data_IF_590315394320
#
_entry.id   IF_590315394320
#
_cell.length_a   1.000
_cell.length_b   1.000
_cell.length_c   1.000
_cell.angle_alpha   90.00
_cell.angle_beta   90.00
_cell.angle_gamma   90.00
#
_symmetry.space_group_name_H-M   'P 1'
#
loop_
_entity.id
_entity.type
_entity.pdbx_description
1 polymer ?
#
# COMPACT_ATOMS: atom_id res chain seq x y z
N UNK A 1 -1.64 16.96 7.94
CA UNK A 1 -1.29 16.54 7.09
C UNK A 1 0.24 16.94 6.22
N UNK A 2 0.21 18.05 5.92
CA UNK A 2 1.31 18.71 5.35
C UNK A 2 2.41 18.74 6.26
N UNK A 3 2.29 19.04 7.47
CA UNK A 3 3.69 19.38 8.22
C UNK A 3 4.24 18.25 8.33
N UNK A 4 3.62 16.74 8.53
CA UNK A 4 4.22 15.27 8.40
C UNK A 4 4.88 15.28 6.90
N UNK A 5 4.09 15.43 6.08
CA UNK A 5 4.47 14.91 4.51
C UNK A 5 5.54 15.94 4.29
N UNK A 6 5.86 17.45 4.51
CA UNK A 6 7.03 17.96 4.12
C UNK A 6 8.64 17.60 5.54
N UNK A 7 8.05 17.32 6.53
CA UNK A 7 8.81 16.50 7.38
C UNK A 7 9.70 15.34 6.78
N UNK A 8 8.87 14.01 6.87
CA UNK A 8 8.76 13.06 5.91
C UNK A 8 9.71 13.39 4.94
N UNK A 9 9.54 14.07 3.99
CA UNK A 9 10.08 14.73 2.80
C UNK A 9 11.16 14.90 2.66
N UNK A 10 11.44 15.91 3.95
CA UNK A 10 12.39 16.55 4.45
C UNK A 10 13.72 15.35 5.13
N UNK A 11 13.69 14.44 5.63
CA UNK A 11 14.20 13.41 6.92
C UNK A 11 14.34 12.39 5.39
N UNK A 12 13.65 11.89 4.80
CA UNK A 12 13.86 10.98 4.03
C UNK A 12 14.68 11.20 2.47
N UNK A 13 14.93 12.40 2.51
CA UNK A 13 14.93 13.09 1.32
C UNK A 13 14.74 13.07 0.15
N UNK A 14 13.47 13.13 -0.02
CA UNK A 14 12.09 12.68 -1.57
C UNK A 14 11.38 13.85 -0.99
N UNK A 15 11.15 14.22 -2.69
CA UNK A 15 10.30 15.76 -2.64
C UNK A 15 8.83 14.74 -2.29
N UNK A 16 7.85 15.68 -1.94
CA UNK A 16 6.22 15.54 -1.36
C UNK A 16 5.80 14.72 -1.88
N UNK A 17 5.68 15.33 -3.41
CA UNK A 17 5.65 14.53 -4.60
C UNK A 17 5.61 12.50 -4.48
N UNK A 18 6.69 12.60 -3.93
CA UNK A 18 6.88 11.27 -4.07
C UNK A 18 6.50 10.58 -2.99
N UNK A 19 6.31 11.17 -2.06
CA UNK A 19 5.66 11.04 -0.44
C UNK A 19 3.83 10.39 -0.96
N UNK A 20 3.56 10.95 -2.10
CA UNK A 20 2.29 11.24 -2.31
C UNK A 20 1.58 10.00 -3.48
N UNK A 21 3.31 9.65 -3.99
CA UNK A 21 3.02 8.25 -4.94
C UNK A 21 2.89 6.98 -4.31
N UNK A 22 3.37 6.96 -2.85
CA UNK A 22 3.67 5.91 -2.13
C UNK A 22 2.62 4.75 -1.73
N UNK A 23 1.62 5.36 -2.28
CA UNK A 23 0.12 4.38 -2.39
C UNK A 23 0.23 3.94 -3.71
N UNK A 24 0.28 4.51 -5.05
CA UNK A 24 0.21 3.72 -6.08
C UNK A 24 1.50 2.85 -6.32
N UNK A 25 2.69 2.88 -5.72
CA UNK A 25 3.67 1.94 -5.66
C UNK A 25 3.37 0.91 -4.68
N UNK A 26 2.74 0.86 -3.69
CA UNK A 26 2.10 -0.28 -3.13
C UNK A 26 1.23 -1.76 -4.20
N UNK A 27 0.44 -1.06 -4.72
CA UNK A 27 -0.25 -1.49 -6.16
C UNK A 27 0.90 -2.04 -7.39
N UNK A 28 1.53 -1.36 -7.77
CA UNK A 28 2.24 -1.74 -8.49
C UNK A 28 3.40 -2.94 -7.62
N UNK A 29 3.96 -3.01 -6.89
CA UNK A 29 4.78 -4.12 -6.52
C UNK A 29 3.64 -5.05 -5.92
N UNK A 30 2.20 -5.23 -5.72
CA UNK A 30 1.11 -6.31 -5.68
C UNK A 30 1.27 -6.59 -7.00
N UNK A 31 0.97 -5.88 -7.93
CA UNK A 31 0.66 -6.82 -9.33
C UNK A 31 1.59 -7.47 -10.16
N UNK A 32 2.98 -6.62 -9.69
CA UNK A 32 4.42 -7.61 -9.95
C UNK A 32 4.71 -9.09 -9.73
N UNK A 33 4.48 -8.62 -8.09
CA UNK A 33 4.85 -10.33 -8.05
C UNK A 33 3.37 -10.72 -7.36
N UNK A 34 1.98 -10.51 -8.24
CA UNK A 34 1.34 -12.03 -8.55
C UNK A 34 1.23 -12.53 -10.00
N UNK A 35 1.41 -11.32 -10.90
CA UNK A 35 2.05 -11.20 -12.54
C UNK A 35 3.11 -12.59 -12.55
N UNK A 36 4.37 -12.11 -11.57
CA UNK A 36 5.78 -13.38 -11.40
C UNK A 36 5.53 -14.52 -11.35
N UNK A 37 4.31 -14.90 -10.79
CA UNK A 37 3.89 -16.29 -10.39
C UNK A 37 4.31 -16.52 -8.94
N UNK A 38 4.85 -16.34 -8.48
CA UNK A 38 5.99 -16.25 -7.25
C UNK A 38 4.92 -15.97 -6.02
N UNK A 39 3.80 -15.96 -6.39
CA UNK A 39 3.03 -15.74 -4.93
C UNK A 39 1.29 -15.94 -5.33
N UNK A 40 1.03 -16.70 -4.60
CA UNK A 40 -0.54 -17.22 -4.80
C UNK A 40 -1.65 -15.72 -4.12
N UNK A 41 -1.02 -15.13 -3.02
CA UNK A 41 -1.82 -14.40 -2.50
C UNK A 41 -1.11 -12.98 -1.69
N UNK A 42 -1.12 -11.92 -1.46
CA UNK A 42 -0.66 -10.88 -1.53
C UNK A 42 -1.79 -10.58 0.06
N UNK A 43 -0.99 -9.67 0.75
CA UNK A 43 -1.57 -8.79 1.90
C UNK A 43 -0.98 -7.35 1.78
N UNK A 44 -1.47 -6.28 1.59
CA UNK A 44 -1.19 -4.82 1.54
C UNK A 44 -1.71 -3.94 2.79
N UNK A 45 -0.43 -4.31 3.96
CA UNK A 45 -0.45 -3.34 4.50
C UNK A 45 -0.42 -1.85 4.68
N UNK A 46 -1.53 -1.10 5.56
CA UNK A 46 -1.17 0.74 5.09
C UNK A 46 -1.90 0.84 6.61
N UNK A 47 -1.96 2.04 6.98
CA UNK A 47 -2.90 2.75 7.54
C UNK A 47 -3.67 3.88 6.90
N UNK A 48 -3.37 3.76 5.43
CA UNK A 48 -4.40 4.45 5.11
C UNK A 48 -5.47 3.76 3.86
N UNK A 49 -6.48 3.89 4.43
CA UNK A 49 -7.50 2.55 4.24
C UNK A 49 -8.13 2.92 2.81
N UNK A 50 -8.23 4.40 2.13
CA UNK A 50 -8.77 4.53 1.17
C UNK A 50 -7.72 4.25 -0.02
N UNK A 51 -5.66 4.53 0.36
CA UNK A 51 -5.04 3.71 -0.32
C UNK A 51 -4.97 2.41 -0.23
N UNK A 52 -5.18 1.44 0.75
CA UNK A 52 -5.46 -0.06 0.80
C UNK A 52 -6.35 -0.26 -0.11
N UNK A 53 -7.60 0.23 -0.16
CA UNK A 53 -9.00 -0.60 -0.51
C UNK A 53 -8.77 -0.32 -1.94
N UNK A 54 -8.20 0.75 -2.42
CA UNK A 54 -7.77 1.67 -3.94
C UNK A 54 -7.01 0.08 -4.29
N UNK A 55 -5.91 -0.14 -3.98
CA UNK A 55 -5.01 -1.52 -4.39
C UNK A 55 -5.59 -2.48 -4.86
N UNK A 56 -6.20 -3.16 -3.53
CA UNK A 56 -7.72 -4.48 -3.77
C UNK A 56 -8.47 -4.23 -5.26
N UNK A 57 -9.02 -2.89 -5.15
CA UNK A 57 -9.86 -2.48 -6.08
C UNK A 57 -9.75 -3.25 -7.67
N UNK A 58 -8.40 -2.36 -7.92
CA UNK A 58 -6.93 -2.21 -8.83
C UNK A 58 -7.24 -3.78 -9.11
N UNK A 59 -6.49 -4.26 -8.28
CA UNK A 59 -5.68 -5.63 -8.64
C UNK A 59 -6.85 -6.91 -8.79
N UNK A 60 -8.34 -6.66 -8.23
CA UNK A 60 -9.05 -7.94 -8.57
C UNK A 60 -9.48 -7.05 -10.23
N UNK A 61 -10.16 -6.14 -10.48
CA UNK A 61 -9.86 -5.58 -11.75
C UNK A 61 -9.31 -6.40 -12.97
N UNK A 62 -7.58 -6.37 -12.64
CA UNK A 62 -7.29 -6.80 -13.34
C UNK A 62 -7.02 -8.70 -13.65
N UNK A 63 -7.99 -9.44 -12.66
CA UNK A 63 -8.44 -10.73 -12.57
C UNK A 63 -7.70 -11.43 -11.57
N UNK A 64 -7.22 -11.02 -10.55
CA UNK A 64 -6.20 -11.77 -9.46
C UNK A 64 -7.73 -11.78 -8.45
N UNK A 65 -8.62 -11.65 -8.56
CA UNK A 65 -9.64 -11.68 -7.64
C UNK A 65 -9.23 -12.87 -6.66
N UNK A 66 -9.40 -12.87 -5.08
CA UNK A 66 -9.16 -13.35 -4.03
C UNK A 66 -7.88 -13.44 -3.88
N UNK A 67 -6.86 -13.15 -4.59
CA UNK A 67 -5.19 -13.13 -4.43
C UNK A 67 -4.75 -11.60 -3.84
N UNK A 68 -5.86 -10.73 -3.38
CA UNK A 68 -5.25 -9.83 -3.00
C UNK A 68 -5.95 -9.54 -1.05
N UNK A 69 -5.49 -9.22 -0.74
CA UNK A 69 -6.62 -8.09 0.78
C UNK A 69 -5.78 -7.45 1.18
N UNK A 70 -6.30 -6.25 1.66
CA UNK A 70 -5.92 -4.85 2.85
C UNK A 70 -6.25 -5.20 4.80
N UNK A 71 -5.12 -4.82 5.09
CA UNK A 71 -4.95 -4.92 6.37
C UNK A 71 -5.16 -3.28 7.33
N UNK A 72 -5.46 -2.97 7.41
CA UNK A 72 -5.35 -1.61 8.47
C UNK A 72 -4.03 -1.79 9.28
N UNK A 73 -3.38 -0.94 8.96
CA UNK A 73 -1.89 -1.02 9.92
C UNK A 73 -2.58 -0.76 10.96
N UNK A 74 -3.10 0.27 12.09
CA UNK A 74 -3.66 0.28 13.36
C UNK A 74 -4.54 -0.58 13.81
N UNK A 75 -5.28 -1.74 13.13
CA UNK A 75 -5.55 -2.95 13.48
C UNK A 75 -4.27 -3.78 15.18
N UNK A 76 -3.11 -3.75 13.98
CA UNK A 76 -1.82 -4.38 14.12
C UNK A 76 -1.40 -3.67 15.70
N UNK A 77 -1.72 -2.65 15.98
CA UNK A 77 -1.22 -1.68 16.88
C UNK A 77 -1.60 -2.15 18.55
N UNK A 78 -2.89 -2.71 18.07
CA UNK A 78 -3.02 -3.76 19.51
C UNK A 78 -2.50 -4.95 19.75
N UNK A 79 -2.40 -5.42 18.75
CA UNK A 79 -1.11 -6.85 18.82
C UNK A 79 0.46 -6.35 19.39
N UNK A 80 0.94 -5.26 19.19
CA UNK A 80 2.52 -4.92 19.66
C UNK A 80 1.94 -4.22 21.12
N UNK A 81 0.85 -4.18 21.83
CA UNK A 81 1.14 -3.57 23.12
C UNK A 81 0.10 -4.30 24.22
#
# INVERSE_FOLDING_TARGET
MDDVRSFIARESNRSEDNIEKADTALGGVAAHLLDSENTSAICVLTTDDDAGNGVVTAIEAHGFDGQITFKDGFELISEIT
#
